data_IF_055822371484
#
_entry.id   IF_055822371484
#
_cell.length_a   1.000
_cell.length_b   1.000
_cell.length_c   1.000
_cell.angle_alpha   90.00
_cell.angle_beta   90.00
_cell.angle_gamma   90.00
#
_symmetry.space_group_name_H-M   'P 1'
#
loop_
_entity.id
_entity.type
_entity.pdbx_description
1 polymer ?
#
# COMPACT_ATOMS: atom_id res chain seq x y z
N UNK A 1 11.45 -7.43 21.19
CA UNK A 1 10.36 -7.16 21.36
C UNK A 1 8.98 -7.31 20.92
N UNK A 2 7.85 -8.77 21.08
CA UNK A 2 6.96 -8.71 20.64
C UNK A 2 6.16 -7.55 20.26
N UNK A 3 5.18 -7.03 19.26
CA UNK A 3 4.06 -5.94 19.51
C UNK A 3 3.02 -6.31 20.62
N UNK A 4 3.42 -5.61 21.34
CA UNK A 4 3.05 -5.27 22.61
C UNK A 4 2.46 -4.25 23.58
N UNK A 5 1.97 -4.17 25.02
CA UNK A 5 1.72 -2.89 25.77
C UNK A 5 2.64 -1.71 25.47
N UNK A 6 1.79 -0.69 24.74
CA UNK A 6 2.36 0.44 24.54
C UNK A 6 2.95 1.03 22.25
N UNK A 7 2.71 -0.65 21.78
CA UNK A 7 2.59 -0.31 20.44
C UNK A 7 1.62 0.41 19.45
N UNK A 8 2.05 1.29 18.81
CA UNK A 8 0.77 2.12 17.87
C UNK A 8 1.92 2.32 16.63
N UNK A 9 0.54 2.12 15.52
CA UNK A 9 0.94 2.40 14.51
C UNK A 9 0.00 3.44 13.75
N UNK A 10 1.13 4.69 13.69
CA UNK A 10 0.41 6.07 12.90
C UNK A 10 0.21 5.56 11.31
N UNK A 11 -1.09 5.87 11.14
CA UNK A 11 -1.61 6.00 9.60
C UNK A 11 -2.08 7.10 9.22
N UNK A 12 -2.58 6.67 7.96
CA UNK A 12 -3.55 7.97 7.19
C UNK A 12 -4.05 6.60 5.93
N UNK A 13 -4.97 7.17 5.27
CA UNK A 13 -5.98 6.10 4.38
C UNK A 13 -5.23 6.38 2.77
N UNK A 14 -4.20 7.31 2.70
CA UNK A 14 -3.04 7.13 1.71
C UNK A 14 -2.12 5.56 0.97
N UNK A 15 -2.44 5.35 0.11
CA UNK A 15 -1.76 3.97 0.11
C UNK A 15 -0.81 3.30 0.75
N UNK A 16 0.46 3.88 1.11
CA UNK A 16 1.44 3.01 2.23
C UNK A 16 1.07 2.71 3.30
N UNK A 17 0.32 3.88 4.07
CA UNK A 17 -0.14 3.87 5.33
C UNK A 17 -1.39 2.48 5.42
N UNK A 18 -2.12 2.56 4.13
CA UNK A 18 -2.72 1.70 4.00
C UNK A 18 -2.59 0.32 4.00
N UNK A 19 -2.05 0.69 2.98
CA UNK A 19 -0.99 -1.34 3.18
C UNK A 19 -0.46 -1.71 5.28
N UNK A 20 0.43 -0.86 5.42
CA UNK A 20 0.40 -1.19 6.92
C UNK A 20 -0.68 -1.42 7.74
N UNK A 21 -1.83 -1.01 7.62
CA UNK A 21 -3.12 -1.08 8.41
C UNK A 21 -3.36 -2.21 7.97
N UNK A 22 -3.59 -2.77 7.05
CA UNK A 22 -4.40 -4.27 6.33
C UNK A 22 -3.18 -5.05 6.72
N UNK A 23 -2.37 -4.85 6.58
CA UNK A 23 -1.02 -6.02 7.49
C UNK A 23 -1.30 -6.48 8.40
N UNK A 24 -1.14 -5.05 9.64
CA UNK A 24 -1.56 -5.35 11.33
C UNK A 24 -2.67 -5.85 10.99
N UNK A 25 -3.75 -5.77 10.99
CA UNK A 25 -4.87 -6.64 10.47
C UNK A 25 -5.13 -7.59 10.55
N UNK A 26 -4.18 -8.20 8.92
CA UNK A 26 -4.01 -9.55 8.46
C UNK A 26 -3.30 -10.41 9.59
N UNK A 27 -2.36 -9.79 10.38
CA UNK A 27 -1.91 -10.81 11.51
C UNK A 27 -2.18 -10.90 12.29
N UNK A 28 -3.53 -10.53 12.94
CA UNK A 28 -4.32 -9.94 14.21
C UNK A 28 -3.35 -8.91 15.22
N UNK A 29 -1.99 -8.47 14.66
CA UNK A 29 -1.01 -7.47 15.94
C UNK A 29 -1.92 -6.68 16.82
N UNK A 30 -1.57 -7.13 17.49
CA UNK A 30 -2.12 -5.91 19.19
C UNK A 30 -1.37 -4.86 19.12
N UNK A 31 -1.54 -3.66 18.72
CA UNK A 31 -1.24 -2.54 18.94
C UNK A 31 -2.81 -1.47 18.57
N UNK A 32 -2.33 -0.18 19.21
CA UNK A 32 -3.60 0.81 18.99
C UNK A 32 -2.86 1.56 17.42
N UNK A 33 -4.11 1.68 16.85
CA UNK A 33 -3.68 2.62 15.84
C UNK A 33 -4.23 4.13 15.63
N UNK A 34 -3.62 5.02 15.27
CA UNK A 34 -3.59 6.57 15.48
C UNK A 34 -3.50 7.04 14.53
N UNK A 35 -4.95 7.56 13.22
CA UNK A 35 -5.26 8.17 12.60
C UNK A 35 -3.87 9.54 12.69
N UNK A 36 -3.77 9.61 11.69
CA UNK A 36 -2.52 11.19 11.35
C UNK A 36 -2.99 11.74 10.12
N UNK A 37 -3.76 13.02 10.01
CA UNK A 37 -3.98 13.49 8.83
C UNK A 37 -3.24 14.09 8.08
N UNK A 38 -3.30 13.72 6.47
CA UNK A 38 -2.11 14.31 5.70
C UNK A 38 -1.66 15.75 5.72
N UNK A 39 -0.62 16.13 5.85
CA UNK A 39 -0.19 17.74 6.29
C UNK A 39 -0.89 18.65 6.84
N UNK A 40 -1.39 17.82 8.02
CA UNK A 40 -1.96 18.78 9.24
C UNK A 40 -1.00 19.43 9.74
N UNK A 41 -1.16 20.89 10.08
CA UNK A 41 -0.08 21.35 11.35
C UNK A 41 0.33 20.93 12.33
N UNK A 42 1.82 21.41 12.56
CA UNK A 42 2.35 20.52 13.76
C UNK A 42 2.96 18.85 13.65
N UNK A 43 2.08 18.24 12.46
CA UNK A 43 2.99 16.80 12.23
C UNK A 43 4.33 16.62 11.98
N UNK A 44 4.81 17.48 11.22
CA UNK A 44 6.18 17.13 11.12
C UNK A 44 7.41 17.46 11.96
N UNK A 45 7.15 18.44 12.93
CA UNK A 45 7.59 18.51 14.37
C UNK A 45 7.56 17.18 15.38
N UNK A 46 6.04 16.44 15.23
CA UNK A 46 5.90 15.26 15.85
C UNK A 46 6.32 14.44 15.52
N UNK A 47 6.39 14.06 14.25
CA UNK A 47 6.89 13.06 13.62
C UNK A 47 8.41 13.00 13.40
N UNK A 48 9.28 14.08 13.23
CA UNK A 48 10.72 13.74 13.05
C UNK A 48 11.26 13.33 13.98
N UNK A 49 11.26 12.79 15.29
CA UNK A 49 12.04 12.01 15.70
C UNK A 49 11.82 10.48 15.45
N UNK A 50 10.76 10.23 15.07
CA UNK A 50 10.03 9.01 14.70
C UNK A 50 10.80 8.68 13.60
N UNK A 51 10.61 9.32 12.64
CA UNK A 51 10.83 9.08 11.37
C UNK A 51 10.94 10.73 10.31
N UNK A 52 12.37 10.14 10.26
CA UNK A 52 12.96 11.67 9.38
C UNK A 52 12.48 12.02 8.29
N UNK A 53 12.23 11.20 7.34
CA UNK A 53 11.31 11.13 6.50
C UNK A 53 9.92 12.34 6.58
N UNK A 54 9.50 12.60 7.81
CA UNK A 54 8.20 13.20 8.24
C UNK A 54 6.70 12.01 7.31
N UNK A 55 7.18 10.58 7.13
CA UNK A 55 5.64 10.35 6.07
C UNK A 55 5.41 9.02 6.90
N UNK A 56 4.30 8.31 6.48
CA UNK A 56 3.61 7.34 7.18
C UNK A 56 3.36 6.40 6.24
N UNK A 57 3.90 4.78 6.60
CA UNK A 57 3.18 4.91 8.17
C UNK A 57 4.34 4.90 9.05
N UNK A 58 4.13 5.04 10.38
CA UNK A 58 5.19 4.82 11.65
C UNK A 58 4.72 3.88 12.88
N UNK A 59 5.55 2.71 12.57
CA UNK A 59 5.44 2.00 13.83
C UNK A 59 5.76 2.71 14.86
N UNK A 60 6.23 2.69 16.36
CA UNK A 60 6.14 3.46 17.13
C UNK A 60 6.25 2.43 18.45
N UNK A 61 7.13 2.37 19.12
CA UNK A 61 6.63 1.59 20.87
C UNK A 61 7.62 2.35 21.77
N UNK A 62 7.46 1.89 23.22
CA UNK A 62 8.77 2.89 24.13
C UNK A 62 9.59 2.58 23.74
N UNK A 63 10.82 3.27 23.49
CA UNK A 63 12.28 3.26 23.05
C UNK A 63 12.57 2.60 21.44
N UNK A 64 11.48 3.08 20.87
CA UNK A 64 12.18 3.03 19.19
C UNK A 64 10.65 3.60 18.17
N UNK A 65 10.92 3.44 17.18
CA UNK A 65 9.85 3.49 15.80
C UNK A 65 10.86 3.11 15.16
N UNK A 66 9.94 2.12 14.40
CA UNK A 66 9.83 1.76 12.50
C UNK A 66 9.28 2.63 11.45
N UNK A 67 9.57 2.68 10.06
CA UNK A 67 8.91 3.55 8.87
C UNK A 67 9.68 2.58 7.84
N UNK A 68 8.37 2.72 6.83
CA UNK A 68 8.09 2.17 5.45
C UNK A 68 7.36 1.03 5.41
N UNK A 69 7.02 0.71 5.38
CA UNK A 69 5.37 -0.58 5.44
C UNK A 69 5.96 -1.81 4.71
N UNK A 70 6.97 -1.90 4.55
CA UNK A 70 7.62 -3.23 3.76
C UNK A 70 8.47 -3.50 4.95
N UNK A 71 9.50 -2.61 5.80
CA UNK A 71 9.83 -3.20 7.50
C UNK A 71 8.80 -2.84 8.25
N UNK A 72 7.47 -2.72 8.34
CA UNK A 72 6.82 -2.68 9.79
C UNK A 72 5.85 -4.07 9.14
N UNK A 73 5.73 -4.73 7.89
CA UNK A 73 5.16 -6.14 7.73
C UNK A 73 6.23 -7.30 7.77
N UNK A 74 7.60 -6.68 7.72
CA UNK A 74 8.82 -7.65 8.41
C UNK A 74 8.42 -7.85 9.76
N UNK A 75 8.85 -6.61 10.25
CA UNK A 75 8.49 -6.68 11.50
C UNK A 75 7.54 -7.28 12.40
N UNK A 76 6.11 -7.37 11.86
CA UNK A 76 5.14 -7.80 12.65
C UNK A 76 4.67 -9.19 12.16
N UNK A 77 5.04 -9.53 11.03
CA UNK A 77 4.75 -11.20 10.90
C UNK A 77 6.11 -12.05 11.36
N UNK A 78 6.84 -11.30 11.89
CA UNK A 78 8.38 -12.05 13.02
C UNK A 78 7.68 -11.44 14.41
N UNK A 79 6.97 -11.14 14.85
CA UNK A 79 6.57 -10.79 15.95
C UNK A 79 5.08 -11.70 16.62
N UNK A 80 4.53 -12.20 15.02
CA UNK A 80 3.37 -12.80 15.07
C UNK A 80 3.68 -14.25 14.79
N UNK A 81 4.87 -14.77 14.46
CA UNK A 81 5.01 -15.95 13.70
C UNK A 81 4.47 -16.44 13.09
N UNK A 82 4.40 -15.61 11.89
CA UNK A 82 3.34 -15.82 10.63
C UNK A 82 4.14 -15.69 9.62
N UNK A 83 4.39 -16.81 8.89
CA UNK A 83 4.61 -16.85 7.37
C UNK A 83 4.35 -15.77 6.21
N UNK A 84 3.75 -15.02 7.06
CA UNK A 84 3.03 -13.62 5.86
C UNK A 84 4.25 -12.97 5.22
N UNK A 85 5.65 -12.55 6.20
CA UNK A 85 6.27 -12.20 5.31
C UNK A 85 6.88 -14.09 5.11
N UNK A 86 7.40 -13.86 3.63
CA UNK A 86 7.90 -15.81 3.13
C UNK A 86 10.03 -15.29 3.48
N UNK A 87 9.96 -15.99 4.48
CA UNK A 87 11.55 -16.55 4.55
C UNK A 87 11.90 -17.84 4.10
N UNK A 88 13.16 -18.60 4.37
CA UNK A 88 13.68 -19.79 3.92
C UNK A 88 14.11 -19.72 2.22
N UNK A 89 13.14 -20.90 1.53
CA UNK A 89 13.33 -21.58 0.33
C UNK A 89 12.68 -19.98 -0.73
N UNK A 90 11.83 -19.68 0.05
CA UNK A 90 10.57 -18.71 -0.77
C UNK A 90 11.39 -16.99 -0.14
N UNK A 91 12.35 -16.85 0.32
CA UNK A 91 12.95 -15.64 0.47
C UNK A 91 12.94 -14.99 -0.90
N UNK A 92 14.02 -15.82 -1.17
CA UNK A 92 15.02 -14.74 -2.74
C UNK A 92 13.10 -14.34 -3.17
N UNK A 93 12.43 -15.37 -3.56
CA UNK A 93 11.59 -14.85 -4.29
C UNK A 93 10.48 -13.31 -3.55
N UNK A 94 10.16 -13.69 -2.60
CA UNK A 94 9.87 -12.65 -1.69
C UNK A 94 10.23 -11.10 -2.12
N UNK A 95 12.08 -11.50 -2.13
CA UNK A 95 12.80 -9.96 -2.08
C UNK A 95 12.49 -9.67 -3.34
N UNK A 96 12.65 -10.44 -4.57
CA UNK A 96 12.13 -9.72 -5.92
C UNK A 96 11.33 -9.52 -6.18
N UNK A 97 10.14 -10.00 -5.84
CA UNK A 97 8.81 -9.65 -5.82
C UNK A 97 8.62 -7.70 -5.32
N UNK A 98 8.99 -7.95 -3.79
CA UNK A 98 9.48 -6.72 -3.21
C UNK A 98 9.78 -5.93 -4.02
N UNK A 99 11.45 -5.96 -4.70
CA UNK A 99 12.07 -4.95 -5.04
C UNK A 99 11.45 -4.45 -6.45
N UNK A 100 10.93 -5.32 -7.29
CA UNK A 100 10.29 -5.16 -8.47
C UNK A 100 9.14 -4.94 -8.58
N UNK A 101 8.38 -4.83 -7.65
CA UNK A 101 6.73 -4.84 -7.68
C UNK A 101 7.02 -2.99 -7.37
N UNK A 102 7.95 -2.49 -6.43
CA UNK A 102 8.34 -0.82 -5.89
C UNK A 102 8.40 -0.09 -7.03
N UNK A 103 9.55 -0.66 -7.78
CA UNK A 103 10.53 0.49 -8.59
C UNK A 103 9.52 -0.01 -10.30
N UNK A 104 8.52 -1.01 -10.02
CA UNK A 104 8.13 -1.18 -11.63
C UNK A 104 6.21 -0.87 -11.63
N UNK A 105 5.58 -2.06 -11.23
CA UNK A 105 4.17 -2.07 -11.21
C UNK A 105 3.74 -1.20 -10.06
N UNK A 106 3.98 -1.12 -8.92
CA UNK A 106 3.31 -0.35 -7.98
C UNK A 106 3.81 1.28 -7.80
N UNK A 107 5.13 1.92 -8.96
CA UNK A 107 5.56 2.60 -9.04
C UNK A 107 4.75 3.06 -10.51
N UNK A 108 4.35 2.37 -11.22
CA UNK A 108 3.29 2.48 -12.45
C UNK A 108 1.98 3.48 -12.04
N UNK A 109 1.22 2.49 -10.88
CA UNK A 109 0.08 3.08 -10.32
C UNK A 109 0.37 4.24 -9.90
N UNK A 110 1.32 4.25 -8.97
CA UNK A 110 1.31 5.34 -8.20
C UNK A 110 1.44 6.67 -8.75
N UNK A 111 2.42 6.92 -10.20
CA UNK A 111 2.09 7.80 -11.07
C UNK A 111 1.16 8.28 -11.45
N UNK A 112 -0.07 7.71 -11.95
CA UNK A 112 -1.54 7.83 -12.35
C UNK A 112 -1.74 8.00 -11.12
N UNK A 113 -2.07 7.79 -10.19
CA UNK A 113 -2.72 7.80 -9.08
C UNK A 113 -2.43 9.36 -8.08
N UNK A 114 -1.10 9.40 -8.42
CA UNK A 114 -0.52 10.56 -7.76
C UNK A 114 -1.14 11.81 -8.39
N UNK A 115 -1.29 11.83 -9.79
CA UNK A 115 -1.59 13.22 -10.28
C UNK A 115 -3.06 12.46 -10.42
N UNK A 116 -3.34 11.70 -10.70
CA UNK A 116 -5.78 11.57 -10.77
C UNK A 116 -6.14 12.00 -9.46
N UNK A 117 -5.45 11.44 -8.36
CA UNK A 117 -5.72 11.23 -6.91
C UNK A 117 -5.20 12.30 -6.31
N UNK A 118 -3.97 12.06 -5.25
CA UNK A 118 -3.57 12.70 -4.24
C UNK A 118 -3.08 13.90 -4.79
N UNK A 119 -2.30 14.26 -5.55
CA UNK A 119 -2.33 16.12 -6.03
C UNK A 119 -3.70 16.74 -6.68
N UNK A 120 -4.91 16.25 -6.94
CA UNK A 120 -6.04 16.58 -7.12
C UNK A 120 -6.64 17.03 -5.55
N UNK A 121 -6.39 15.93 -4.79
CA UNK A 121 -7.37 16.11 -3.54
C UNK A 121 -6.63 17.05 -2.31
N UNK A 122 -5.04 17.14 -2.56
CA UNK A 122 -4.87 18.07 -1.65
C UNK A 122 -4.01 19.05 -2.32
N UNK A 123 -4.92 19.77 -3.47
CA UNK A 123 -4.65 21.01 -3.76
C UNK A 123 -3.09 21.45 -4.87
N UNK A 124 -2.58 19.81 -5.06
CA UNK A 124 -1.01 20.05 -5.00
C UNK A 124 -0.34 20.41 -6.72
N UNK A 125 -1.42 20.78 -7.29
CA UNK A 125 -1.01 21.89 -8.45
C UNK A 125 -2.09 20.73 -9.56
N UNK A 126 -1.96 21.40 -11.13
CA UNK A 126 -2.57 20.47 -12.02
C UNK A 126 -2.31 19.45 -12.21
N UNK A 127 -3.20 18.36 -13.27
CA UNK A 127 -2.63 17.26 -13.37
C UNK A 127 -1.61 17.55 -14.03
N UNK A 128 -0.84 16.30 -14.23
CA UNK A 128 0.90 16.47 -15.13
C UNK A 128 0.48 15.06 -15.82
N UNK A 129 -0.39 15.62 -17.22
CA UNK A 129 -0.37 14.73 -18.28
C UNK A 129 0.71 13.46 -19.43
N UNK A 130 1.93 14.39 -18.87
CA UNK A 130 2.68 13.77 -19.71
C UNK A 130 3.21 12.78 -18.25
N UNK A 131 2.91 12.69 -17.35
CA UNK A 131 3.56 11.73 -15.86
C UNK A 131 2.27 10.75 -16.30
N UNK A 132 0.82 11.08 -16.38
CA UNK A 132 0.05 9.79 -16.39
C UNK A 132 0.49 9.28 -17.68
N UNK A 133 0.43 9.99 -18.69
CA UNK A 133 1.12 9.01 -20.19
C UNK A 133 2.31 7.86 -19.79
N UNK A 134 3.11 8.53 -19.00
CA UNK A 134 4.32 7.48 -18.73
C UNK A 134 4.22 6.60 -17.91
N UNK A 135 3.28 6.64 -16.50
CA UNK A 135 2.87 5.66 -15.94
C UNK A 135 1.68 4.85 -16.28
N UNK A 136 0.95 5.12 -16.98
CA UNK A 136 0.08 3.70 -18.00
C UNK A 136 0.98 3.49 -18.91
N UNK A 137 1.76 3.75 -19.20
CA UNK A 137 2.91 2.81 -20.24
C UNK A 137 3.73 1.98 -19.34
N UNK A 138 3.79 2.94 -18.61
CA UNK A 138 5.04 1.71 -17.67
C UNK A 138 3.91 0.87 -16.63
N UNK A 139 2.71 0.93 -16.73
CA UNK A 139 1.73 0.24 -16.11
C UNK A 139 1.58 -1.29 -16.93
N UNK A 140 1.37 -0.63 -18.28
CA UNK A 140 0.89 -2.10 -19.51
C UNK A 140 2.10 -2.67 -19.68
N UNK A 141 3.10 -2.29 -19.68
CA UNK A 141 4.39 -3.15 -19.77
C UNK A 141 4.51 -4.16 -18.51
N UNK A 142 4.49 -3.30 -17.37
CA UNK A 142 4.79 -4.47 -15.88
C UNK A 142 3.08 -5.32 -15.57
N UNK A 143 2.17 -4.82 -16.20
CA UNK A 143 1.28 -5.88 -15.92
C UNK A 143 0.58 -7.07 -16.84
N UNK A 144 1.61 -6.82 -17.91
CA UNK A 144 1.82 -7.76 -18.90
C UNK A 144 2.79 -8.80 -18.17
N UNK A 145 3.85 -8.85 -17.40
CA UNK A 145 4.13 -9.15 -16.64
C UNK A 145 3.96 -10.00 -15.81
N UNK A 146 3.35 -9.51 -14.80
CA UNK A 146 2.13 -10.08 -13.64
C UNK A 146 1.35 -10.71 -14.40
N UNK A 147 0.43 -10.74 -15.80
CA UNK A 147 -0.66 -11.38 -16.31
C UNK A 147 0.01 -13.01 -16.52
N UNK A 148 1.28 -13.04 -17.41
CA UNK A 148 2.14 -13.86 -17.57
C UNK A 148 2.49 -14.60 -16.28
N UNK A 149 2.76 -13.96 -15.47
CA UNK A 149 3.02 -15.05 -14.15
C UNK A 149 2.13 -15.53 -13.15
N UNK A 150 0.69 -14.60 -13.30
CA UNK A 150 -0.27 -14.82 -12.20
C UNK A 150 -1.17 -16.53 -13.50
N UNK A 151 -1.16 -16.64 -14.48
CA UNK A 151 -1.14 -18.05 -15.02
C UNK A 151 -1.17 -19.14 -14.29
N UNK A 152 -2.10 -19.66 -13.97
CA UNK A 152 -1.82 -21.43 -13.41
C UNK A 152 -1.74 -20.56 -11.63
N UNK A 153 -1.74 -19.49 -11.37
CA UNK A 153 -1.18 -19.26 -10.30
C UNK A 153 -2.24 -18.81 -9.22
N UNK A 154 -2.26 -18.61 -7.91
CA UNK A 154 -3.04 -18.29 -7.21
C UNK A 154 -1.93 -16.60 -6.04
N UNK A 155 -0.98 -16.76 -6.06
CA UNK A 155 -0.35 -15.88 -5.17
C UNK A 155 1.29 -15.66 -5.89
N UNK A 156 1.58 -14.48 -5.52
CA UNK A 156 3.22 -14.03 -6.00
C UNK A 156 4.59 -15.44 -5.93
N UNK A 157 4.04 -15.59 -4.17
CA UNK A 157 4.86 -16.23 -3.68
C UNK A 157 4.46 -17.46 -2.89
N UNK A 158 4.60 -18.68 -2.75
CA UNK A 158 3.85 -19.52 -2.61
C UNK A 158 2.68 -20.45 -3.05
N UNK A 159 2.11 -20.87 -1.91
CA UNK A 159 0.57 -21.09 -2.31
C UNK A 159 -0.30 -20.61 -1.33
N UNK A 160 -0.41 -19.82 -0.56
CA UNK A 160 -1.03 -18.70 0.00
C UNK A 160 -0.45 -16.97 0.21
N UNK A 161 -1.37 -16.67 0.05
CA UNK A 161 -1.51 -15.44 0.19
C UNK A 161 0.02 -14.74 1.11
N UNK A 162 0.20 -13.63 0.50
CA UNK A 162 1.89 -13.00 1.31
C UNK A 162 1.84 -11.43 0.72
N UNK A 163 3.14 -11.00 1.63
CA UNK A 163 3.47 -9.56 1.77
C UNK A 163 3.36 -9.10 0.28
N UNK A 164 3.79 -10.13 -0.06
CA UNK A 164 4.65 -9.80 -1.72
C UNK A 164 3.27 -9.32 -2.51
N UNK A 165 2.12 -10.17 -1.72
CA UNK A 165 0.45 -9.90 -2.82
C UNK A 165 0.14 -8.55 -2.41
N UNK A 166 0.39 -7.92 -1.22
CA UNK A 166 -0.13 -6.46 -0.59
C UNK A 166 0.37 -5.60 -0.82
N UNK A 167 1.76 -6.09 -1.16
CA UNK A 167 2.67 -4.66 -1.99
C UNK A 167 2.42 -4.70 -3.24
N UNK A 168 1.86 -5.78 -3.79
CA UNK A 168 1.80 -5.43 -5.26
C UNK A 168 0.87 -5.09 -5.10
N UNK A 169 0.06 -4.77 -4.68
CA UNK A 169 -1.81 -4.71 -4.95
C UNK A 169 -1.98 -2.69 -4.22
N UNK A 170 -0.60 -2.21 -3.73
CA UNK A 170 -1.06 -1.05 -2.60
C UNK A 170 -1.93 0.19 -3.35
N UNK A 171 -1.69 -0.21 -4.51
CA UNK A 171 -2.07 1.14 -5.76
C UNK A 171 -3.50 1.31 -6.04
N UNK A 172 -3.97 -0.28 -6.42
CA UNK A 172 -5.30 -0.86 -6.91
C UNK A 172 -6.37 -0.79 -5.94
N UNK A 173 -6.25 -0.21 -4.63
CA UNK A 173 -7.80 -0.19 -3.60
C UNK A 173 -8.33 1.30 -4.26
N UNK A 174 -7.02 2.20 -5.07
CA UNK A 174 -7.42 3.54 -5.45
C UNK A 174 -8.08 3.45 -6.93
N UNK A 175 -8.00 2.47 -7.51
CA UNK A 175 -8.88 2.20 -9.33
C UNK A 175 -9.45 2.88 -9.49
N UNK A 176 -10.57 3.34 -9.03
CA UNK A 176 -11.76 4.40 -9.52
C UNK A 176 -11.34 6.11 -9.94
N UNK A 177 -10.37 6.30 -8.91
CA UNK A 177 -9.90 7.71 -9.30
C UNK A 177 -8.15 6.96 -10.68
N UNK A 178 -7.83 6.59 -10.28
CA UNK A 178 -6.40 6.24 -11.25
C UNK A 178 -7.08 5.93 -12.66
N UNK A 179 -7.97 4.89 -12.76
CA UNK A 179 -8.45 4.16 -14.06
C UNK A 179 -7.62 3.53 -15.04
N UNK A 180 -6.90 2.77 -14.12
CA UNK A 180 -6.19 1.54 -14.71
C UNK A 180 -6.35 0.41 -15.70
N UNK A 181 -6.22 0.37 -16.43
CA UNK A 181 -7.25 -0.92 -17.49
C UNK A 181 -7.02 -2.31 -16.79
N UNK A 182 -7.15 -2.40 -15.38
CA UNK A 182 -7.20 -3.80 -15.02
C UNK A 182 -7.69 -4.84 -16.09
N UNK A 183 -9.12 -4.48 -16.21
CA UNK A 183 -9.83 -5.27 -17.27
C UNK A 183 -9.37 -5.95 -18.63
N UNK A 184 -8.25 -5.38 -19.11
CA UNK A 184 -7.43 -5.83 -20.18
C UNK A 184 -6.04 -6.86 -19.54
N UNK A 185 -5.93 -7.37 -18.31
CA UNK A 185 -5.18 -8.31 -18.19
C UNK A 185 -6.24 -8.91 -16.82
N UNK A 186 -7.07 -10.46 -17.48
CA UNK A 186 -7.89 -11.85 -16.79
C UNK A 186 -6.75 -12.07 -15.76
N UNK A 187 -5.41 -12.61 -15.88
CA UNK A 187 -4.98 -13.95 -14.71
C UNK A 187 -4.78 -12.41 -13.97
N UNK A 188 -4.30 -11.28 -14.06
CA UNK A 188 -4.28 -9.83 -13.01
C UNK A 188 -5.31 -9.76 -12.13
N UNK A 189 -6.87 -9.56 -12.98
CA UNK A 189 -8.13 -9.07 -12.39
C UNK A 189 -8.29 -10.53 -11.36
N UNK A 190 -7.90 -11.35 -11.63
CA UNK A 190 -8.61 -12.89 -11.03
C UNK A 190 -7.69 -12.76 -9.61
N UNK A 191 -6.31 -12.56 -10.30
CA UNK A 191 -5.77 -12.47 -8.68
C UNK A 191 -5.99 -11.30 -7.80
N UNK A 192 -6.37 -9.91 -8.13
CA UNK A 192 -6.42 -9.16 -7.61
C UNK A 192 -7.94 -9.06 -6.73
N UNK A 193 -9.13 -9.53 -7.55
CA UNK A 193 -10.43 -10.18 -6.75
C UNK A 193 -10.27 -11.73 -5.58
N UNK A 194 -9.17 -12.10 -5.58
CA UNK A 194 -8.53 -12.91 -4.56
C UNK A 194 -8.43 -12.33 -3.26
N UNK A 195 -7.53 -11.00 -3.61
CA UNK A 195 -7.49 -9.82 -2.77
C UNK A 195 -8.42 -9.68 -1.67
N UNK A 196 -9.42 -9.03 -2.77
CA UNK A 196 -10.42 -8.54 -2.45
C UNK A 196 -11.29 -9.84 -1.37
N UNK A 197 -11.34 -10.57 -1.67
CA UNK A 197 -11.46 -11.34 -0.87
C UNK A 197 -11.07 -11.62 0.97
N UNK A 198 -10.28 -11.17 1.18
CA UNK A 198 -9.35 -10.98 2.45
C UNK A 198 -9.65 -9.45 3.04
N UNK A 199 -10.57 -9.96 4.36
CA UNK A 199 -11.33 -8.84 4.89
C UNK A 199 -10.53 -7.70 5.30
N UNK A 200 -9.09 -8.29 5.67
CA UNK A 200 -8.12 -7.22 6.60
C UNK A 200 -7.49 -6.11 4.71
N UNK A 201 -7.63 -6.49 3.76
CA UNK A 201 -7.32 -6.10 2.70
C UNK A 201 -8.42 -5.05 1.74
N UNK A 202 -9.62 -6.00 2.01
CA UNK A 202 -11.06 -4.92 1.66
C UNK A 202 -11.54 -4.11 1.92
N UNK A 203 -11.37 -4.09 3.74
CA UNK A 203 -11.65 -3.21 4.77
C UNK A 203 -10.97 -2.98 5.80
N UNK A 204 -9.14 -2.29 5.68
CA UNK A 204 -8.32 -2.42 6.78
C UNK A 204 -8.87 -1.30 7.60
N UNK A 205 -9.79 -0.55 7.77
CA UNK A 205 -9.98 0.51 8.77
C UNK A 205 -11.67 0.29 9.66
N UNK A 206 -12.32 -0.76 8.93
CA UNK A 206 -13.03 -1.16 9.39
C UNK A 206 -13.45 -1.24 11.68
N UNK A 207 -13.99 0.14 12.05
CA UNK A 207 -13.80 0.11 13.78
C UNK A 207 -12.97 0.62 13.60
N UNK A 208 -12.04 1.87 13.00
CA UNK A 208 -10.83 2.24 13.28
C UNK A 208 -11.67 3.80 12.68
N UNK A 209 -11.18 5.23 14.10
CA UNK A 209 -11.48 6.55 13.96
C UNK A 209 -10.64 6.99 12.83
N UNK A 210 -11.03 6.85 11.45
CA UNK A 210 -10.11 7.25 10.82
C UNK A 210 -10.91 8.06 8.94
N UNK A 211 -11.22 9.42 9.12
CA UNK A 211 -12.35 9.76 8.26
C UNK A 211 -11.73 9.54 6.69
N UNK A 212 -12.12 9.45 6.02
CA UNK A 212 -12.27 9.43 4.47
C UNK A 212 -11.04 10.75 4.09
N UNK A 213 -11.06 9.93 2.85
CA UNK A 213 -9.67 11.03 1.81
C UNK A 213 -10.73 12.09 1.14
N UNK A 214 -10.21 13.18 1.43
CA UNK A 214 -10.71 14.49 0.90
C UNK A 214 -11.12 14.22 -0.68
N UNK A 215 -12.76 14.24 -0.97
CA UNK A 215 -13.22 13.77 -2.95
C UNK A 215 -12.37 14.11 -3.83
N UNK A 216 -11.74 14.09 -4.38
CA UNK A 216 -11.06 14.34 -6.03
C UNK A 216 -12.36 15.46 -6.36
N UNK A 217 -11.79 16.80 -6.72
CA UNK A 217 -12.53 17.78 -7.19
C UNK A 217 -13.19 17.32 -8.20
N UNK A 218 -14.35 17.52 -9.08
CA UNK A 218 -14.38 17.08 -10.48
C UNK A 218 -14.15 18.23 -10.97
N UNK A 219 -13.37 17.53 -12.60
CA UNK A 219 -13.09 18.43 -13.42
C UNK A 219 -14.20 19.33 -14.15
N UNK A 220 -14.58 20.35 -14.03
CA UNK A 220 -15.34 21.16 -14.83
C UNK A 220 -14.91 20.58 -16.45
N UNK A 221 -15.39 20.26 -16.92
CA UNK A 221 -15.51 20.04 -18.35
C UNK A 221 -15.06 21.71 -19.05
N UNK A 222 -13.83 21.66 -19.27
CA UNK A 222 -13.51 22.93 -20.14
C UNK A 222 -14.21 22.74 -21.33
N UNK A 223 -15.48 23.75 -21.47
CA UNK A 223 -16.35 23.76 -22.54
C UNK A 223 -15.52 24.66 -23.63
#
# INVERSE_FOLDING_TARGET
>A
MPAGVGTKLFFSRNPNPRLAVAVARHLGARLTFEFASPFAPGQAERFRPLNPNLSLPILAWPGGSLWEADAIACRLSRDMGSDFWRGGEDEPDMIRWLSWGKENFARACDMVHFERGTKQRYGLGPIDHQLVEEGLKLFQATAAILETTLVGRQWLVGNSVSYADFRMATFLPFNDVAGLPLSDYPALARWYRRLEAVEAWRDPFKGLAAPHLPPVPRQEAMR
#
